data_IF_796882027091
#
_entry.id   IF_796882027091
#
_cell.length_a   1.000
_cell.length_b   1.000
_cell.length_c   1.000
_cell.angle_alpha   90.00
_cell.angle_beta   90.00
_cell.angle_gamma   90.00
#
_symmetry.space_group_name_H-M   'P 1'
#
loop_
_entity.id
_entity.type
_entity.pdbx_description
1 polymer ?
#
# COMPACT_ATOMS: atom_id res chain seq x y z
N UNK A 1 -7.08 -0.59 -10.07
CA UNK A 1 -5.07 -0.79 -9.42
C UNK A 1 -4.54 -1.10 -9.99
N UNK A 2 -3.25 -0.97 -10.31
CA UNK A 2 -2.73 -1.25 -10.86
C UNK A 2 -1.58 -1.82 -10.36
N UNK A 3 -1.06 -3.64 -11.31
CA UNK A 3 -0.86 -4.30 -10.88
C UNK A 3 0.94 -4.06 -11.35
N UNK A 4 1.44 -4.44 -10.29
CA UNK A 4 3.07 -4.35 -10.66
C UNK A 4 3.62 -5.56 -10.85
N UNK A 5 4.42 -6.01 -12.59
CA UNK A 5 5.14 -6.89 -12.88
C UNK A 5 6.24 -7.23 -12.65
N UNK A 6 6.89 -6.32 -12.01
CA UNK A 6 8.59 -6.64 -11.46
C UNK A 6 8.98 -5.51 -10.63
N UNK A 7 10.34 -5.97 -10.02
CA UNK A 7 10.78 -5.28 -8.89
C UNK A 7 11.32 -3.79 -9.43
N UNK A 8 11.47 -3.93 -10.60
CA UNK A 8 11.98 -2.59 -11.42
C UNK A 8 10.72 -1.59 -11.27
N UNK A 9 9.50 -2.15 -11.78
CA UNK A 9 8.60 -1.82 -11.65
C UNK A 9 8.02 -1.33 -10.67
N UNK A 10 8.07 -1.77 -9.51
CA UNK A 10 8.01 -1.40 -8.14
C UNK A 10 8.37 -0.43 -7.66
N UNK A 11 10.02 -0.40 -7.84
CA UNK A 11 10.49 0.53 -7.44
C UNK A 11 10.34 2.03 -7.60
N UNK A 12 10.11 2.55 -9.22
CA UNK A 12 9.81 3.11 -10.25
C UNK A 12 8.44 3.89 -9.09
N UNK A 13 7.02 3.03 -9.08
CA UNK A 13 5.83 3.29 -8.61
C UNK A 13 6.32 3.85 -7.22
N UNK A 14 6.90 3.51 -6.54
CA UNK A 14 7.27 4.16 -5.05
C UNK A 14 8.01 5.34 -4.61
N UNK A 15 8.64 5.47 -5.76
CA UNK A 15 9.60 6.84 -6.05
C UNK A 15 8.74 8.24 -6.18
N UNK A 16 7.19 7.87 -6.32
CA UNK A 16 6.42 9.06 -6.60
C UNK A 16 6.23 10.00 -5.24
N UNK A 17 6.51 11.31 -5.86
CA UNK A 17 6.15 12.29 -4.47
C UNK A 17 4.74 12.27 -3.68
N UNK A 18 3.94 12.05 -4.24
CA UNK A 18 2.66 11.64 -4.12
C UNK A 18 2.44 10.08 -3.23
N UNK A 19 1.28 9.71 -2.33
CA UNK A 19 1.28 8.75 -1.37
C UNK A 19 1.08 7.71 -2.00
N UNK A 20 1.64 6.65 -1.98
CA UNK A 20 1.83 5.32 -2.81
C UNK A 20 1.26 4.45 -1.81
N UNK A 21 0.32 3.53 -1.71
CA UNK A 21 0.27 1.97 -0.94
C UNK A 21 0.03 0.85 -1.85
N UNK A 22 1.26 0.21 -1.37
CA UNK A 22 1.35 -1.30 -1.52
C UNK A 22 0.52 -2.26 -1.19
N UNK A 23 -0.52 -3.06 -2.11
CA UNK A 23 -1.33 -3.84 -1.32
C UNK A 23 -0.35 -5.06 -1.67
N UNK A 24 0.38 -6.15 -0.80
CA UNK A 24 0.56 -7.59 -1.40
C UNK A 24 -0.42 -8.91 -0.94
N UNK A 25 -0.38 -9.17 -1.92
CA UNK A 25 -1.50 -10.31 -2.17
C UNK A 25 -0.82 -11.56 -2.79
N UNK A 26 -1.96 -12.68 -2.96
CA UNK A 26 -1.21 -13.97 -3.64
C UNK A 26 -2.51 -14.67 -4.16
N UNK A 27 -2.82 -14.97 -5.26
CA UNK A 27 -4.05 -15.77 -5.80
C UNK A 27 -4.65 -17.13 -5.00
N UNK A 28 -3.76 -17.61 -4.33
CA UNK A 28 -3.82 -19.21 -3.50
C UNK A 28 -5.01 -17.90 -2.14
N UNK A 29 -4.68 -16.73 -1.70
CA UNK A 29 -5.13 -16.46 -0.52
C UNK A 29 -6.81 -16.18 -0.25
N UNK A 30 -7.22 -17.03 0.38
CA UNK A 30 -8.23 -16.61 1.16
C UNK A 30 -8.79 -14.86 1.86
N UNK A 31 -7.81 -14.91 2.18
CA UNK A 31 -8.42 -13.62 2.99
C UNK A 31 -7.68 -12.63 2.25
N UNK A 32 -6.91 -12.62 1.49
CA UNK A 32 -7.39 -11.55 -0.03
C UNK A 32 -8.34 -11.96 -0.75
N UNK A 33 -9.06 -12.90 -0.87
CA UNK A 33 -10.15 -12.87 -1.99
C UNK A 33 -11.33 -11.95 -1.03
N UNK A 34 -11.12 -12.40 0.20
CA UNK A 34 -12.21 -11.67 1.12
C UNK A 34 -12.33 -10.15 0.99
N UNK A 35 -10.82 -9.31 0.92
CA UNK A 35 -10.85 -7.91 0.43
C UNK A 35 -11.40 -7.82 -0.95
N UNK A 36 -11.24 -8.51 -1.50
CA UNK A 36 -11.64 -8.61 -3.33
C UNK A 36 -12.34 -7.31 -3.78
N UNK A 37 -13.82 -8.04 -3.63
CA UNK A 37 -15.39 -7.14 -3.43
C UNK A 37 -15.52 -5.95 -2.77
N UNK A 38 -14.59 -5.49 -2.12
CA UNK A 38 -14.99 -4.17 -1.78
C UNK A 38 -13.54 -3.11 -2.15
N UNK A 39 -12.43 -4.13 -2.59
CA UNK A 39 -11.20 -3.04 -2.60
C UNK A 39 -11.85 -1.99 -3.76
N UNK A 40 -12.49 -2.26 -5.17
CA UNK A 40 -12.75 -1.14 -5.77
C UNK A 40 -13.00 -0.01 -5.14
N UNK A 41 -13.67 0.05 -4.54
CA UNK A 41 -14.77 1.20 -3.75
C UNK A 41 -13.68 1.73 -3.10
N UNK A 42 -13.31 1.28 -1.86
CA UNK A 42 -11.87 1.87 -1.70
C UNK A 42 -10.99 2.47 -2.03
N UNK A 43 -10.88 1.73 -3.39
CA UNK A 43 -9.66 2.41 -4.44
C UNK A 43 -10.41 3.82 -4.66
N UNK A 44 -11.14 3.95 -5.24
CA UNK A 44 -12.07 4.90 -5.70
C UNK A 44 -12.42 6.24 -4.66
N UNK A 45 -12.64 5.58 -3.03
CA UNK A 45 -12.98 6.77 -2.50
C UNK A 45 -11.62 7.37 -2.30
N UNK A 46 -10.42 7.08 -2.34
CA UNK A 46 -9.06 7.57 -2.19
C UNK A 46 -8.19 7.73 -3.49
N UNK A 47 -9.12 7.66 -4.57
CA UNK A 47 -8.43 7.90 -5.38
C UNK A 47 -7.17 9.65 -6.00
N UNK A 48 -7.75 10.55 -5.26
CA UNK A 48 -7.85 11.98 -5.15
C UNK A 48 -6.72 12.12 -3.88
N UNK A 49 -6.58 11.28 -3.72
CA UNK A 49 -5.24 11.75 -2.47
C UNK A 49 -3.85 10.71 -2.18
N UNK A 50 -4.50 9.08 -3.06
CA UNK A 50 -3.27 8.47 -3.01
C UNK A 50 -3.19 7.47 -4.00
N UNK A 51 -2.60 6.55 -4.36
CA UNK A 51 -2.33 5.49 -5.36
C UNK A 51 -2.28 3.70 -4.76
N UNK A 52 -3.13 3.41 -5.50
CA UNK A 52 -2.99 2.01 -4.73
C UNK A 52 -2.33 0.88 -5.84
N UNK A 53 -1.18 0.62 -5.32
CA UNK A 53 -0.65 -0.44 -6.44
C UNK A 53 -0.56 -1.86 -5.74
N UNK A 54 -0.92 -3.02 -6.87
CA UNK A 54 -1.17 -4.29 -6.42
C UNK A 54 0.21 -5.56 -6.57
N UNK A 55 0.80 -6.17 -5.43
CA UNK A 55 2.21 -6.90 -5.86
C UNK A 55 1.54 -7.98 -4.99
N UNK A 56 1.93 -8.86 -6.44
CA UNK A 56 1.45 -10.57 -6.07
C UNK A 56 2.88 -11.15 -5.71
N UNK A 57 3.32 -11.51 -4.07
CA UNK A 57 4.15 -12.15 -3.72
C UNK A 57 4.51 -13.49 -4.33
N UNK A 58 3.87 -13.84 -5.44
CA UNK A 58 4.65 -14.84 -5.90
C UNK A 58 5.32 -14.98 -7.00
N UNK A 59 4.79 -14.18 -7.77
CA UNK A 59 5.32 -13.32 -8.69
C UNK A 59 5.96 -12.34 -9.13
N UNK A 60 6.50 -11.53 -7.89
CA UNK A 60 7.60 -10.33 -8.06
C UNK A 60 8.28 -11.38 -6.07
N UNK A 61 8.19 -12.31 -5.84
CA UNK A 61 8.94 -12.83 -5.05
C UNK A 61 10.04 -11.55 -4.13
N UNK A 62 10.69 -11.48 -5.22
CA UNK A 62 12.02 -10.50 -4.71
C UNK A 62 11.38 -9.22 -3.52
N UNK A 63 10.77 -8.67 -4.25
CA UNK A 63 9.59 -7.25 -3.35
C UNK A 63 9.50 -7.89 -1.98
N UNK A 64 8.14 -8.92 -1.97
CA UNK A 64 8.35 -9.46 -0.67
C UNK A 64 9.16 -9.73 0.33
N UNK A 65 10.15 -10.26 -0.70
CA UNK A 65 11.28 -10.58 0.64
C UNK A 65 12.41 -9.81 1.12
N UNK A 66 12.75 -8.72 0.52
CA UNK A 66 13.07 -7.22 0.64
C UNK A 66 12.21 -6.41 1.52
N UNK A 67 10.79 -6.38 1.34
CA UNK A 67 10.24 -5.34 2.16
C UNK A 67 9.69 -6.22 3.11
N UNK A 68 10.32 -7.30 3.71
CA UNK A 68 10.08 -8.17 4.71
C UNK A 68 8.38 -8.35 4.89
N UNK A 69 7.49 -8.87 4.03
CA UNK A 69 6.12 -9.40 3.74
C UNK A 69 5.82 -10.43 4.29
N UNK A 70 5.60 -10.64 6.18
CA UNK A 70 5.78 -11.43 6.60
C UNK A 70 4.17 -12.55 6.32
N UNK A 71 2.87 -11.35 6.12
CA UNK A 71 1.86 -12.24 5.70
C UNK A 71 0.66 -11.61 4.92
N UNK A 72 -0.05 -11.97 4.46
CA UNK A 72 -0.75 -10.97 3.58
C UNK A 72 -2.35 -11.46 3.76
N UNK A 73 -3.41 -10.40 3.24
CA UNK A 73 -2.96 -9.02 2.32
C UNK A 73 -2.26 -8.42 3.41
N UNK A 74 -1.21 -7.52 2.89
CA UNK A 74 -0.55 -6.36 3.72
C UNK A 74 -0.54 -5.42 3.24
N UNK A 75 -0.50 -3.99 3.58
CA UNK A 75 -0.58 -3.05 2.92
C UNK A 75 1.31 -2.55 3.84
N UNK A 76 1.64 -1.56 2.67
CA UNK A 76 2.60 -0.70 2.78
C UNK A 76 2.64 0.48 2.32
N UNK A 77 2.88 1.88 3.00
CA UNK A 77 2.92 2.84 2.32
C UNK A 77 4.00 3.77 2.23
N UNK A 78 4.23 4.61 0.96
CA UNK A 78 5.63 5.25 0.32
C UNK A 78 5.51 6.11 -0.28
N UNK A 79 6.17 7.57 0.27
CA UNK A 79 6.43 8.28 -0.33
C UNK A 79 7.86 8.47 -0.99
N UNK A 80 8.17 9.01 -2.00
CA UNK A 80 9.63 9.64 -2.41
C UNK A 80 10.65 8.37 -1.92
N UNK A 81 9.90 6.98 -2.67
CA UNK A 81 10.76 5.80 -2.30
C UNK A 81 11.01 5.24 -1.30
N UNK A 82 10.17 6.42 -0.18
CA UNK A 82 10.37 6.18 1.21
C UNK A 82 9.15 5.08 2.12
N UNK A 83 9.19 4.03 3.02
CA UNK A 83 8.06 3.47 3.91
C UNK A 83 7.80 4.72 4.69
N UNK A 84 6.15 4.95 4.76
CA UNK A 84 5.91 5.69 6.04
C UNK A 84 5.37 4.96 6.89
N UNK A 85 4.53 4.45 6.48
CA UNK A 85 3.89 3.21 7.63
C UNK A 85 3.04 1.73 6.83
N UNK A 86 3.03 0.80 7.72
CA UNK A 86 2.86 -0.24 7.10
C UNK A 86 1.99 -1.47 8.24
N UNK A 87 0.91 -1.66 7.54
CA UNK A 87 -0.28 -3.11 8.33
C UNK A 87 0.08 -4.10 7.70
N UNK A 88 0.96 -4.72 8.01
CA UNK A 88 1.88 -6.73 7.57
C UNK A 88 1.48 -7.13 8.84
N UNK A 89 0.65 -8.34 8.58
CA UNK A 89 0.45 -9.58 9.68
C UNK A 89 -0.55 -10.88 8.59
N UNK A 90 -0.49 -11.69 9.26
CA UNK A 90 -1.32 -12.82 8.68
C UNK A 90 -2.75 -12.67 8.98
N UNK A 91 -3.13 -11.85 9.58
CA UNK A 91 -4.99 -11.94 9.94
C UNK A 91 -5.46 -11.57 8.60
N UNK A 92 -6.71 -11.72 8.61
CA UNK A 92 -7.86 -11.20 7.88
C UNK A 92 -8.32 -9.73 8.24
N UNK A 93 -8.24 -9.00 7.56
CA UNK A 93 -8.39 -7.56 7.36
C UNK A 93 -9.67 -7.10 7.15
N UNK A 94 -10.26 -5.98 7.73
CA UNK A 94 -11.96 -5.94 7.54
C UNK A 94 -11.83 -4.61 6.91
N UNK A 95 -13.10 -4.00 6.10
CA UNK A 95 -12.58 -2.96 5.07
C UNK A 95 -12.39 -1.75 6.17
N UNK A 96 -12.76 -1.78 7.39
CA UNK A 96 -12.64 -0.56 8.14
C UNK A 96 -11.05 -0.52 8.92
N UNK A 97 -10.54 -1.44 8.67
CA UNK A 97 -9.34 -1.89 9.49
C UNK A 97 -8.36 -0.86 8.01
N UNK A 98 -8.53 -1.28 6.78
CA UNK A 98 -7.86 -1.26 6.13
C UNK A 98 -7.89 0.20 5.55
N UNK A 99 -9.15 1.34 5.39
CA UNK A 99 -9.98 2.12 5.50
C UNK A 99 -9.11 2.61 6.42
N UNK A 100 -8.91 2.82 8.21
CA UNK A 100 -8.56 2.70 8.85
C UNK A 100 -6.43 3.04 9.07
N UNK A 101 -5.80 2.18 8.23
CA UNK A 101 -4.50 2.73 7.73
C UNK A 101 -4.52 3.06 6.79
N UNK A 102 -5.35 3.25 5.77
CA UNK A 102 -5.09 4.43 4.89
C UNK A 102 -5.10 5.88 5.30
N UNK A 103 -6.35 5.98 6.13
CA UNK A 103 -6.36 7.37 6.94
C UNK A 103 -4.82 7.80 7.55
N UNK A 104 -4.53 6.67 8.35
CA UNK A 104 -3.20 7.06 9.06
C UNK A 104 -1.76 7.33 8.16
N UNK A 105 -2.08 6.40 6.52
CA UNK A 105 -1.00 6.62 6.01
C UNK A 105 -1.21 7.69 5.36
N UNK A 106 -2.45 8.58 5.37
CA UNK A 106 -2.38 10.03 5.08
C UNK A 106 -2.12 11.27 5.69
N UNK A 107 -2.34 10.89 6.77
CA UNK A 107 -1.90 11.79 7.99
C UNK A 107 -0.63 12.18 8.26
N UNK A 108 0.21 10.61 8.52
CA UNK A 108 1.58 10.67 8.46
C UNK A 108 2.13 11.29 6.96
N UNK A 109 1.83 11.14 5.96
CA UNK A 109 1.80 11.59 4.51
C UNK A 109 1.65 13.06 4.80
N UNK A 110 0.70 13.92 5.22
CA UNK A 110 0.54 15.09 5.06
C UNK A 110 1.71 16.08 6.38
N UNK A 111 2.08 15.09 7.31
CA UNK A 111 2.61 15.64 8.30
C UNK A 111 3.92 16.01 7.59
N UNK A 112 4.44 15.09 6.83
CA UNK A 112 6.39 15.14 6.34
C UNK A 112 5.89 16.07 4.97
N UNK A 113 4.89 16.75 4.42
CA UNK A 113 4.71 17.61 3.04
C UNK A 113 4.74 18.84 3.81
N UNK A 114 3.76 18.95 4.56
CA UNK A 114 3.39 20.44 5.40
C UNK A 114 4.20 21.37 6.49
N UNK A 115 4.68 19.99 7.59
CA UNK A 115 4.84 21.18 7.97
C UNK A 115 6.09 22.22 7.87
N UNK A 116 7.47 22.09 7.41
CA UNK A 116 8.33 22.86 7.40
C UNK A 116 7.80 23.92 7.18
N UNK A 117 7.72 24.46 5.72
CA UNK A 117 7.31 25.59 5.42
C UNK A 117 6.60 26.62 6.32
N UNK A 118 5.48 26.12 6.86
CA UNK A 118 4.68 26.93 7.30
C UNK A 118 5.17 27.38 8.63
N UNK A 119 6.07 27.00 8.89
CA UNK A 119 6.59 27.68 10.43
C UNK A 119 7.21 29.18 10.69
N UNK A 120 8.01 29.36 9.34
CA UNK A 120 8.12 30.31 8.83
C UNK A 120 7.67 31.72 8.30
#
# INVERSE_FOLDING_TARGET
>A
VKQVASAGEFNVSIQSSNLVVAVFKADWCGDCKFIDPFMPEVEEKYADRLTLIEVDVDKVGEVSQEQNILGIPSFVAYTDGRELVRFVNKLRKSREEIEDFLNKALAVYHTLHDTPERKE
#
